data_IF_904721803668
#
_entry.id   IF_904721803668
#
_cell.length_a   1.000
_cell.length_b   1.000
_cell.length_c   1.000
_cell.angle_alpha   90.00
_cell.angle_beta   90.00
_cell.angle_gamma   90.00
#
_symmetry.space_group_name_H-M   'P 1'
#
loop_
_entity.id
_entity.type
_entity.pdbx_description
1 polymer ?
#
# COMPACT_ATOMS: atom_id res chain seq x y z
N UNK A 1 -13.77 -0.71 -15.44
CA UNK A 1 -13.06 -0.32 -16.86
C UNK A 1 -11.71 0.34 -16.84
N UNK A 2 -10.79 -0.17 -17.67
CA UNK A 2 -9.70 0.67 -17.88
C UNK A 2 -10.28 1.58 -19.10
N UNK A 3 -9.12 2.94 -18.52
CA UNK A 3 -9.14 3.82 -19.62
C UNK A 3 -8.21 3.65 -20.86
N UNK A 4 -8.48 3.85 -21.90
CA UNK A 4 -7.17 4.09 -23.14
C UNK A 4 -6.24 4.80 -23.29
N UNK A 5 -5.24 4.68 -22.44
CA UNK A 5 -3.99 6.08 -22.49
C UNK A 5 -3.02 5.74 -23.91
N UNK A 6 -3.36 6.59 -24.92
CA UNK A 6 -1.83 6.67 -25.83
C UNK A 6 -0.45 6.96 -25.34
N UNK A 7 -0.05 7.17 -24.20
CA UNK A 7 1.07 7.26 -23.75
C UNK A 7 1.29 7.57 -22.18
N UNK A 8 2.31 6.63 -22.03
CA UNK A 8 2.04 7.28 -20.39
C UNK A 8 2.90 8.57 -19.91
N UNK A 9 2.80 9.34 -19.02
CA UNK A 9 3.20 10.63 -18.53
C UNK A 9 4.54 10.33 -17.25
N UNK A 10 5.46 10.65 -17.22
CA UNK A 10 6.57 11.27 -16.65
C UNK A 10 6.28 11.28 -15.13
N UNK A 11 6.70 10.66 -14.25
CA UNK A 11 6.08 11.19 -12.60
C UNK A 11 7.40 11.53 -11.93
N UNK A 12 7.12 12.73 -11.49
CA UNK A 12 7.81 13.55 -10.09
C UNK A 12 7.05 13.36 -8.89
N UNK A 13 7.32 12.41 -7.97
CA UNK A 13 6.51 12.38 -6.85
C UNK A 13 7.68 12.49 -5.74
N UNK A 14 8.26 13.54 -4.77
CA UNK A 14 9.48 13.27 -3.99
C UNK A 14 8.95 13.28 -2.63
N UNK A 15 7.83 13.94 -2.36
CA UNK A 15 7.01 14.62 -1.33
C UNK A 15 5.76 13.39 -0.77
N UNK A 16 5.92 12.97 0.01
CA UNK A 16 4.60 12.11 0.21
C UNK A 16 4.02 12.76 1.41
N UNK A 17 4.08 13.99 1.97
CA UNK A 17 2.95 14.83 2.63
C UNK A 17 2.36 14.18 3.81
N UNK A 18 1.56 15.15 4.49
CA UNK A 18 0.98 14.31 5.56
C UNK A 18 0.08 13.26 5.33
N UNK A 19 0.02 12.35 6.36
CA UNK A 19 -1.24 11.52 6.01
C UNK A 19 -3.03 12.86 7.14
N UNK A 20 -3.58 12.57 6.09
CA UNK A 20 -5.05 13.32 6.56
C UNK A 20 -6.21 12.60 7.12
N UNK A 21 -6.43 11.46 6.30
CA UNK A 21 -7.51 10.38 6.49
C UNK A 21 -7.06 8.81 6.45
N UNK A 22 -8.05 8.15 7.23
CA UNK A 22 -7.98 6.86 6.43
C UNK A 22 -9.30 5.81 6.39
N UNK A 23 -8.91 5.50 4.84
CA UNK A 23 -10.14 4.65 4.37
C UNK A 23 -10.17 3.19 4.48
N UNK A 24 -11.50 2.65 4.03
CA UNK A 24 -11.14 1.22 3.94
C UNK A 24 -12.26 0.26 3.70
N UNK A 25 -12.17 -0.92 3.00
CA UNK A 25 -13.39 -1.65 3.22
C UNK A 25 -12.92 -2.89 4.35
N UNK A 26 -13.98 -3.40 5.02
CA UNK A 26 -13.79 -4.91 5.78
C UNK A 26 -14.86 -5.63 4.91
N UNK A 27 -14.79 -6.83 4.45
CA UNK A 27 -15.71 -7.84 3.97
C UNK A 27 -15.34 -9.04 4.90
N UNK A 28 -16.79 -9.33 5.00
CA UNK A 28 -17.32 -10.71 5.19
C UNK A 28 -18.08 -11.56 4.13
N UNK A 29 -17.44 -12.92 3.76
CA UNK A 29 -18.40 -13.96 3.02
C UNK A 29 -18.97 -15.10 3.66
N UNK A 30 -19.63 -15.34 3.64
CA UNK A 30 -20.69 -16.39 4.27
C UNK A 30 -20.08 -16.78 5.61
N UNK A 31 -19.61 -15.81 6.71
CA UNK A 31 -19.31 -15.79 7.60
C UNK A 31 -20.62 -14.65 8.13
N UNK A 32 -20.96 -14.72 9.74
CA UNK A 32 -21.70 -13.52 10.73
C UNK A 32 -21.11 -12.34 10.30
N UNK A 33 -21.92 -11.34 9.86
CA UNK A 33 -22.02 -10.05 9.60
C UNK A 33 -20.97 -9.24 11.06
N UNK A 34 -21.39 -10.06 12.10
CA UNK A 34 -20.07 -8.95 13.39
C UNK A 34 -19.04 -9.80 13.49
N UNK A 35 -18.53 -10.80 12.83
CA UNK A 35 -17.21 -10.53 12.52
C UNK A 35 -16.33 -9.79 11.71
N UNK A 36 -17.08 -8.84 10.80
CA UNK A 36 -16.31 -7.56 10.18
C UNK A 36 -16.54 -6.31 11.30
N UNK A 37 -17.73 -5.97 11.85
CA UNK A 37 -17.47 -5.08 12.86
C UNK A 37 -16.70 -5.58 13.93
N UNK A 38 -16.19 -6.80 14.74
CA UNK A 38 -15.29 -6.64 15.35
C UNK A 38 -13.68 -6.51 15.28
N UNK A 39 -13.54 -6.50 13.14
CA UNK A 39 -11.97 -6.68 12.90
C UNK A 39 -12.18 -5.12 12.37
N UNK A 40 -13.33 -4.26 12.37
CA UNK A 40 -13.43 -2.56 12.64
C UNK A 40 -13.22 -1.80 13.24
N UNK A 41 -13.81 -2.75 15.09
CA UNK A 41 -13.41 -1.97 16.39
C UNK A 41 -11.89 -2.05 16.26
N UNK A 42 -11.58 -3.22 16.30
CA UNK A 42 -10.38 -3.72 16.88
C UNK A 42 -9.13 -2.55 15.69
N UNK A 43 -9.37 -2.64 14.41
CA UNK A 43 -8.62 -1.64 13.47
C UNK A 43 -8.38 0.09 14.16
N UNK A 44 -10.00 0.12 14.38
CA UNK A 44 -10.09 1.72 14.28
C UNK A 44 -9.56 1.78 16.28
N UNK A 45 -9.42 0.59 17.23
CA UNK A 45 -8.77 1.38 18.13
C UNK A 45 -6.77 1.34 17.96
N UNK A 46 -6.37 0.97 16.96
CA UNK A 46 -5.16 1.04 16.87
C UNK A 46 -5.27 2.57 15.88
N UNK A 47 -5.51 2.67 15.34
CA UNK A 47 -5.41 3.89 14.31
C UNK A 47 -5.66 4.88 14.66
N UNK A 48 -7.11 5.46 15.78
CA UNK A 48 -7.19 6.30 16.38
C UNK A 48 -6.78 7.07 17.49
N UNK A 49 -5.45 6.22 17.90
CA UNK A 49 -4.09 6.83 18.35
C UNK A 49 -3.55 8.15 17.57
N UNK A 50 -3.50 7.61 16.28
CA UNK A 50 -2.41 8.63 15.28
C UNK A 50 -3.64 9.75 14.85
N UNK A 51 -4.93 8.93 14.51
CA UNK A 51 -5.53 10.42 13.53
C UNK A 51 -6.53 10.29 14.07
N UNK A 52 -7.73 11.16 13.97
CA UNK A 52 -9.40 11.35 14.11
C UNK A 52 -9.92 10.79 13.48
N UNK A 53 -9.80 11.00 11.72
CA UNK A 53 -10.71 10.50 10.60
C UNK A 53 -10.26 8.89 10.01
N UNK A 54 -11.09 8.50 10.62
CA UNK A 54 -10.69 6.90 10.12
C UNK A 54 -11.95 6.49 9.99
N UNK A 55 -12.62 6.07 9.11
CA UNK A 55 -13.68 5.49 7.71
C UNK A 55 -13.60 4.40 7.12
N UNK A 56 -13.86 2.93 7.76
CA UNK A 56 -14.02 2.16 7.14
C UNK A 56 -15.34 1.68 6.99
N UNK A 57 -16.08 0.87 5.95
CA UNK A 57 -16.48 0.73 5.12
C UNK A 57 -17.08 -1.10 5.58
N UNK A 58 -18.12 -1.66 6.25
CA UNK A 58 -18.43 -2.96 6.32
C UNK A 58 -19.18 -3.40 4.74
N UNK A 59 -18.75 -4.14 3.84
CA UNK A 59 -19.27 -5.14 3.15
C UNK A 59 -19.36 -6.75 3.40
N UNK A 60 -20.68 -6.96 3.54
CA UNK A 60 -20.89 -8.31 4.10
C UNK A 60 -21.63 -8.66 3.32
N UNK A 61 -21.43 -10.23 2.58
CA UNK A 61 -22.02 -10.65 1.59
C UNK A 61 -22.62 -12.59 1.77
N UNK A 62 -23.95 -12.61 1.57
CA UNK A 62 -24.44 -14.08 1.71
C UNK A 62 -24.67 -14.87 0.46
N UNK A 63 -25.31 -15.51 0.69
CA UNK A 63 -25.76 -16.93 -0.76
C UNK A 63 -24.78 -16.41 -1.70
N UNK A 64 -25.59 -16.46 -2.86
CA UNK A 64 -24.83 -16.58 -4.41
C UNK A 64 -23.76 -15.47 -4.70
N UNK A 65 -23.90 -14.62 -4.20
CA UNK A 65 -22.92 -13.55 -4.11
C UNK A 65 -21.97 -13.60 -3.06
N UNK A 66 -21.91 -14.28 -2.75
CA UNK A 66 -20.28 -14.55 -1.48
C UNK A 66 -19.57 -15.81 -1.93
N UNK A 67 -19.65 -16.42 -3.44
CA UNK A 67 -18.66 -17.19 -3.89
C UNK A 67 -18.73 -18.60 -3.25
N UNK A 68 -17.75 -19.48 -2.82
CA UNK A 68 -18.02 -20.77 -2.76
C UNK A 68 -17.43 -20.89 -0.96
N UNK A 69 -16.39 -20.47 -0.90
CA UNK A 69 -15.54 -20.33 0.71
C UNK A 69 -15.96 -19.31 1.24
N UNK A 70 -15.95 -19.51 3.01
CA UNK A 70 -15.91 -18.68 3.83
C UNK A 70 -14.98 -17.67 3.89
N UNK A 71 -14.81 -16.51 4.28
CA UNK A 71 -13.62 -15.85 4.52
C UNK A 71 -14.14 -14.46 4.97
N UNK A 72 -12.86 -13.90 5.56
CA UNK A 72 -12.88 -12.38 5.95
C UNK A 72 -11.57 -11.88 6.32
N UNK A 73 -11.92 -10.44 5.67
CA UNK A 73 -10.62 -9.69 5.86
C UNK A 73 -10.95 -8.36 5.54
N UNK A 74 -9.75 -6.97 5.09
CA UNK A 74 -9.62 -6.30 5.32
C UNK A 74 -8.63 -5.09 3.96
N UNK A 75 -9.37 -4.34 3.26
CA UNK A 75 -8.17 -3.45 3.29
C UNK A 75 -8.02 -2.23 3.20
N UNK A 76 -7.43 -1.51 4.06
CA UNK A 76 -7.50 -0.51 4.57
C UNK A 76 -6.20 0.54 3.42
N UNK A 77 -6.30 2.13 3.42
CA UNK A 77 -5.69 2.82 2.51
C UNK A 77 -5.62 4.52 3.37
N UNK A 78 -4.59 4.57 3.53
CA UNK A 78 -3.98 6.07 3.95
C UNK A 78 -4.45 6.94 2.90
N UNK A 79 -4.51 7.87 3.11
CA UNK A 79 -4.13 9.39 1.97
C UNK A 79 -3.79 10.49 2.10
N UNK A 80 -2.53 11.21 1.88
CA UNK A 80 -2.03 12.01 2.59
C UNK A 80 -2.55 13.07 1.57
N UNK A 81 -2.35 14.22 2.17
CA UNK A 81 -1.90 15.77 1.62
C UNK A 81 -1.46 15.71 -0.19
N UNK A 82 -0.47 15.27 0.20
CA UNK A 82 0.06 15.04 -1.76
C UNK A 82 -0.79 13.74 -2.43
N UNK A 83 -1.30 13.37 -2.01
CA UNK A 83 -2.18 12.29 -2.89
C UNK A 83 -1.58 11.24 -2.86
N UNK A 84 -0.68 10.68 -1.92
CA UNK A 84 0.17 9.37 -1.76
C UNK A 84 -0.90 8.98 -1.18
N UNK A 85 -0.85 7.61 -1.50
CA UNK A 85 -2.23 6.63 -1.15
C UNK A 85 -1.12 5.36 -0.77
N UNK A 86 -1.23 4.86 0.61
CA UNK A 86 -0.41 3.50 0.87
C UNK A 86 -1.27 2.74 1.61
N UNK A 87 -1.43 1.23 1.07
CA UNK A 87 -2.23 0.23 1.59
C UNK A 87 -1.69 -0.77 2.27
N UNK A 88 -2.58 -0.96 3.08
CA UNK A 88 -2.38 -2.71 3.99
C UNK A 88 -4.06 -3.56 3.84
N UNK A 89 -3.19 -4.21 3.98
CA UNK A 89 -4.44 -5.75 3.57
C UNK A 89 -4.23 -6.97 4.65
N UNK A 90 -5.10 -7.63 5.15
CA UNK A 90 -5.32 -8.57 5.76
C UNK A 90 -6.34 -9.53 5.61
N UNK A 91 -6.21 -10.68 4.80
CA UNK A 91 -6.85 -11.48 4.77
C UNK A 91 -6.99 -13.11 5.71
N UNK A 92 -8.35 -13.56 5.81
CA UNK A 92 -8.07 -14.73 7.00
C UNK A 92 -7.56 -15.78 6.39
N UNK A 93 -6.88 -16.69 6.23
CA UNK A 93 -6.27 -17.70 6.07
C UNK A 93 -7.76 -18.90 5.87
N UNK A 94 -7.50 -20.02 5.00
CA UNK A 94 -8.18 -20.83 3.91
C UNK A 94 -8.03 -22.08 4.97
N UNK A 95 -9.43 -22.91 5.00
CA UNK A 95 -9.15 -24.11 5.54
C UNK A 95 -7.65 -25.35 4.91
N UNK A 96 -7.02 -25.76 5.68
CA UNK A 96 -7.37 -26.18 6.67
C UNK A 96 -6.72 -25.34 8.16
N UNK A 97 -6.43 -24.35 8.00
CA UNK A 97 -5.85 -23.37 9.37
C UNK A 97 -6.81 -22.94 10.14
N UNK A 98 -6.41 -22.68 11.41
CA UNK A 98 -7.17 -22.34 11.96
C UNK A 98 -7.93 -20.97 12.18
N UNK A 99 -9.05 -20.39 12.14
CA UNK A 99 -9.70 -19.42 12.17
C UNK A 99 -8.56 -18.26 12.85
N UNK A 100 -8.36 -17.02 12.29
CA UNK A 100 -7.87 -16.14 13.38
C UNK A 100 -8.96 -15.66 14.05
N UNK A 101 -8.68 -14.91 15.49
CA UNK A 101 -9.39 -14.02 15.70
C UNK A 101 -9.93 -12.91 14.70
N UNK A 102 -10.93 -12.23 14.56
CA UNK A 102 -11.56 -11.31 13.82
C UNK A 102 -10.68 -9.93 14.93
N UNK A 103 -10.65 -9.74 15.99
CA UNK A 103 -9.72 -8.56 16.57
C UNK A 103 -8.51 -8.56 16.11
N UNK A 104 -7.85 -9.82 16.55
CA UNK A 104 -6.56 -10.10 15.79
C UNK A 104 -6.29 -10.13 14.55
N UNK A 105 -7.01 -10.38 13.33
CA UNK A 105 -7.00 -9.83 12.16
C UNK A 105 -6.74 -7.76 11.99
N UNK A 106 -7.83 -7.77 12.62
CA UNK A 106 -8.28 -6.03 13.00
C UNK A 106 -6.48 -5.42 13.49
N UNK A 107 -6.27 -5.84 13.99
CA UNK A 107 -4.90 -5.44 14.43
C UNK A 107 -3.80 -5.74 13.56
N UNK A 108 -3.49 -6.85 13.23
CA UNK A 108 -2.51 -6.72 11.97
C UNK A 108 -3.23 -5.77 10.82
N UNK A 109 -4.64 -5.60 10.58
CA UNK A 109 -4.69 -4.74 9.16
C UNK A 109 -4.17 -3.37 9.95
N UNK A 110 -4.45 -2.91 10.73
CA UNK A 110 -4.16 -1.34 11.11
C UNK A 110 -2.11 -1.80 11.09
N UNK A 111 -1.60 -2.56 11.43
CA UNK A 111 0.11 -2.83 11.82
C UNK A 111 0.78 -2.76 11.00
N UNK A 112 0.42 -3.69 9.66
CA UNK A 112 0.05 -3.92 8.09
C UNK A 112 -0.04 -1.96 7.31
N UNK A 113 -0.62 -1.51 7.51
CA UNK A 113 -0.67 -0.32 6.91
C UNK A 113 0.07 0.96 7.80
N UNK A 114 0.68 0.45 9.61
CA UNK A 114 1.38 1.79 9.95
C UNK A 114 2.74 1.06 9.16
N UNK A 115 3.12 0.00 9.05
CA UNK A 115 4.59 -0.49 8.61
C UNK A 115 4.95 0.07 7.47
N UNK A 116 3.51 -0.05 6.76
CA UNK A 116 4.10 1.15 5.23
C UNK A 116 4.63 2.16 5.21
N UNK A 117 3.62 2.95 6.27
CA UNK A 117 3.33 4.63 6.75
C UNK A 117 4.94 4.42 7.64
N UNK A 118 5.24 3.78 8.51
CA UNK A 118 7.03 3.78 8.82
C UNK A 118 7.69 3.79 7.66
N UNK A 119 7.19 2.28 6.76
CA UNK A 119 8.61 3.30 5.32
C UNK A 119 9.21 4.21 4.56
N UNK A 120 7.56 5.15 5.19
CA UNK A 120 7.92 6.34 4.60
C UNK A 120 8.25 6.90 2.95
N UNK A 121 8.29 6.30 2.41
CA UNK A 121 7.94 5.97 0.86
C UNK A 121 6.63 6.55 0.25
N UNK A 122 6.32 7.00 -0.87
CA UNK A 122 5.41 7.51 -1.47
C UNK A 122 4.57 6.66 -2.22
N UNK A 123 5.18 5.55 -2.30
CA UNK A 123 4.13 3.95 -2.51
C UNK A 123 4.68 3.01 -1.66
N UNK A 124 3.78 1.93 -1.57
CA UNK A 124 3.68 0.78 -0.65
C UNK A 124 4.73 0.14 -1.50
N UNK A 125 5.48 -1.11 -0.70
CA UNK A 125 6.42 -2.30 -0.56
C UNK A 125 5.79 -3.17 -1.93
N UNK A 126 4.09 -3.05 -2.33
CA UNK A 126 3.60 -4.09 -2.93
C UNK A 126 3.20 -3.27 -4.57
N UNK A 127 3.32 -1.88 -4.16
CA UNK A 127 3.85 -1.71 -5.53
C UNK A 127 4.76 -0.87 -6.35
N UNK A 128 5.95 -1.20 -5.63
CA UNK A 128 7.68 -0.66 -6.13
C UNK A 128 7.46 -0.85 -7.64
N UNK A 129 7.65 -2.49 -8.07
CA UNK A 129 7.61 -2.77 -9.14
C UNK A 129 7.04 -2.76 -9.92
N UNK A 130 5.55 -2.32 -10.27
CA UNK A 130 4.69 -1.74 -11.12
C UNK A 130 5.13 -0.13 -11.40
N UNK A 131 5.18 0.47 -10.49
CA UNK A 131 5.55 2.03 -10.50
C UNK A 131 6.95 1.82 -11.39
N UNK A 132 8.22 1.25 -11.20
CA UNK A 132 9.15 1.22 -12.06
C UNK A 132 8.92 0.65 -13.07
N UNK A 133 7.81 -0.74 -13.36
CA UNK A 133 7.86 -0.86 -14.73
C UNK A 133 7.21 -0.01 -15.41
N UNK A 134 6.03 0.96 -15.28
CA UNK A 134 5.38 1.79 -15.70
C UNK A 134 6.53 3.39 -16.59
N UNK A 135 7.53 3.60 -15.08
CA UNK A 135 8.70 4.91 -15.55
C UNK A 135 9.31 4.16 -16.82
N UNK A 136 9.66 2.90 -16.89
CA UNK A 136 10.88 2.27 -17.92
C UNK A 136 9.38 2.67 -19.04
N UNK A 137 8.49 2.37 -19.20
CA UNK A 137 7.59 2.42 -20.49
C UNK A 137 7.11 4.12 -20.58
N UNK A 138 7.34 4.95 -19.85
CA UNK A 138 7.27 6.28 -20.49
C UNK A 138 7.97 6.64 -21.44
N UNK A 139 7.76 7.85 -22.52
CA UNK A 139 8.42 8.27 -23.49
C UNK A 139 9.71 8.94 -22.87
N UNK A 140 10.73 9.29 -23.75
CA UNK A 140 11.81 10.01 -23.47
C UNK A 140 11.99 11.24 -22.53
N UNK A 141 12.02 10.45 -21.28
CA UNK A 141 11.87 12.16 -20.29
C UNK A 141 12.12 11.01 -19.47
N UNK A 142 12.62 11.87 -18.11
CA UNK A 142 13.25 11.31 -16.78
C UNK A 142 11.75 11.45 -15.43
N UNK A 143 11.69 10.30 -14.99
CA UNK A 143 10.52 9.91 -13.82
C UNK A 143 11.58 9.54 -12.60
N UNK A 144 10.85 10.70 -11.55
CA UNK A 144 12.16 10.56 -10.54
C UNK A 144 10.67 10.07 -9.50
N UNK A 145 11.16 8.93 -8.32
CA UNK A 145 10.32 8.70 -7.74
C UNK A 145 10.86 8.31 -6.09
N UNK A 146 10.68 8.70 -5.20
CA UNK A 146 11.28 8.42 -3.65
C UNK A 146 10.47 7.33 -2.71
N UNK A 147 10.98 6.05 -3.09
CA UNK A 147 10.30 4.81 -2.09
C UNK A 147 11.07 4.75 -1.01
N UNK A 148 10.30 4.36 0.09
CA UNK A 148 10.98 3.18 1.17
C UNK A 148 12.24 2.72 0.62
N UNK A 149 12.44 1.82 1.66
CA UNK A 149 13.53 0.34 1.47
C UNK A 149 12.43 -0.41 0.72
N UNK A 150 14.03 -0.94 -0.56
CA UNK A 150 13.41 -1.69 -1.33
C UNK A 150 13.36 -2.99 -1.05
N UNK A 151 11.81 -3.81 -2.06
CA UNK A 151 11.63 -5.19 -1.64
C UNK A 151 12.57 -5.80 -2.50
N UNK A 152 12.65 -7.36 -1.31
CA UNK A 152 14.27 -7.88 -2.36
C UNK A 152 13.14 -8.64 -3.64
N UNK A 153 11.85 -8.31 -3.66
CA UNK A 153 11.06 -8.83 -4.99
C UNK A 153 11.34 -7.39 -5.90
N UNK A 154 11.43 -5.90 -5.78
CA UNK A 154 11.71 -4.85 -6.39
C UNK A 154 13.39 -4.97 -6.96
N UNK A 155 14.33 -5.66 -5.91
CA UNK A 155 15.64 -5.61 -6.77
C UNK A 155 15.61 -6.70 -7.84
N UNK A 156 15.46 -7.37 -7.76
CA UNK A 156 15.13 -8.88 -8.66
C UNK A 156 14.41 -8.23 -9.68
N UNK A 157 13.19 -7.52 -9.87
CA UNK A 157 12.73 -6.81 -10.84
C UNK A 157 13.44 -6.16 -11.35
N UNK A 158 14.11 -4.98 -11.10
CA UNK A 158 15.37 -3.98 -11.47
C UNK A 158 15.60 -4.78 -12.18
N UNK A 159 16.54 -5.65 -11.95
CA UNK A 159 17.70 -6.65 -12.92
C UNK A 159 16.56 -7.27 -13.87
N UNK A 160 15.32 -7.53 -13.97
CA UNK A 160 14.94 -8.23 -15.39
C UNK A 160 14.62 -7.10 -16.07
N UNK A 161 13.99 -5.46 -15.57
CA UNK A 161 14.02 -4.39 -16.80
C UNK A 161 15.30 -4.02 -17.30
N UNK A 162 16.27 -4.53 -16.92
CA UNK A 162 17.89 -4.24 -17.21
C UNK A 162 17.80 -5.45 -18.21
N UNK A 163 17.85 -6.08 -17.96
CA UNK A 163 17.72 -7.59 -19.28
C UNK A 163 16.80 -7.42 -20.47
N UNK A 164 15.50 -7.13 -20.06
CA UNK A 164 14.62 -7.16 -20.79
C UNK A 164 14.48 -5.79 -21.82
N UNK A 165 14.81 -4.93 -20.84
CA UNK A 165 14.09 -3.28 -21.67
C UNK A 165 15.67 -2.50 -21.85
N UNK A 166 17.01 -2.94 -21.02
CA UNK A 166 17.99 -2.01 -21.31
C UNK A 166 18.34 -0.86 -20.48
N UNK A 167 17.01 -0.81 -19.86
CA UNK A 167 16.83 0.55 -18.82
C UNK A 167 17.27 0.13 -17.31
N UNK A 168 17.94 1.21 -17.12
CA UNK A 168 18.93 1.62 -15.47
C UNK A 168 18.48 2.57 -14.65
N UNK A 169 18.12 2.17 -13.69
CA UNK A 169 18.13 2.75 -12.89
C UNK A 169 18.54 3.28 -11.70
N UNK A 170 19.09 4.78 -11.62
CA UNK A 170 19.73 5.59 -10.62
C UNK A 170 19.12 5.69 -9.16
N UNK A 171 20.19 4.86 -8.21
CA UNK A 171 19.70 4.64 -7.06
C UNK A 171 20.49 5.68 -5.98
N UNK A 172 19.57 6.76 -5.40
CA UNK A 172 20.65 7.87 -4.54
C UNK A 172 19.58 7.84 -3.23
N UNK A 173 20.42 7.87 -1.81
CA UNK A 173 20.10 7.90 -0.67
C UNK A 173 19.11 9.29 -0.56
N UNK A 174 18.15 9.39 0.09
CA UNK A 174 17.41 10.10 -0.45
C UNK A 174 17.05 11.36 0.97
N UNK A 175 17.78 12.06 1.65
CA UNK A 175 17.53 12.57 2.83
C UNK A 175 16.50 14.23 2.28
N UNK A 176 15.78 13.83 3.47
CA UNK A 176 14.38 15.28 3.59
C UNK A 176 15.01 16.38 4.09
N UNK A 177 15.27 17.73 3.61
CA UNK A 177 16.07 18.47 4.30
C UNK A 177 15.87 19.70 5.86
N UNK A 178 14.70 19.00 6.10
CA UNK A 178 13.94 19.95 6.61
C UNK A 178 13.25 19.05 8.37
N UNK A 179 13.40 17.89 8.07
CA UNK A 179 12.99 16.83 9.17
C UNK A 179 13.98 16.23 10.48
N UNK A 180 15.10 17.17 10.16
CA UNK A 180 15.82 16.70 11.64
C UNK A 180 15.12 16.13 12.85
N UNK A 181 13.87 16.50 13.59
CA UNK A 181 13.49 16.50 14.54
C UNK A 181 12.55 15.42 14.50
N UNK A 182 11.69 14.64 13.41
CA UNK A 182 10.64 14.20 13.14
C UNK A 182 11.37 12.91 13.15
N UNK A 183 10.64 11.53 13.45
CA UNK A 183 10.63 10.29 13.40
C UNK A 183 10.47 9.78 11.81
N UNK A 184 11.00 10.14 11.32
CA UNK A 184 10.82 9.66 9.43
C UNK A 184 10.85 8.48 9.31
N UNK A 185 10.82 7.71 9.60
CA UNK A 185 10.78 6.56 9.44
C UNK A 185 12.02 5.17 8.93
N UNK A 186 12.37 4.44 8.30
CA UNK A 186 13.27 3.78 7.44
C UNK A 186 13.79 4.59 6.15
N UNK A 187 15.31 4.50 5.93
CA UNK A 187 16.00 5.41 4.79
C UNK A 187 15.56 4.63 3.42
N UNK A 188 14.95 6.00 3.18
CA UNK A 188 14.57 6.50 1.62
C UNK A 188 15.24 6.01 0.50
N UNK A 189 14.52 5.87 -0.72
CA UNK A 189 15.49 5.98 -1.29
C UNK A 189 14.89 6.44 -2.67
N UNK A 190 15.69 7.49 -3.73
CA UNK A 190 15.40 8.31 -4.79
C UNK A 190 15.88 7.34 -6.06
N UNK A 191 14.77 6.82 -6.95
CA UNK A 191 14.53 6.28 -7.74
C UNK A 191 14.54 7.14 -9.06
N UNK A 192 15.93 6.89 -9.72
CA UNK A 192 15.64 8.41 -11.02
C UNK A 192 15.89 7.11 -12.25
N UNK A 193 14.12 6.95 -13.20
CA UNK A 193 14.75 6.92 -14.39
C UNK A 193 14.31 7.67 -15.83
N UNK A 194 15.34 7.20 -17.06
CA UNK A 194 15.06 7.41 -18.20
C UNK A 194 14.24 6.52 -19.19
N UNK A 195 12.91 6.61 -19.48
CA UNK A 195 12.19 5.79 -20.53
C UNK A 195 12.54 5.69 -22.04
#
# INVERSE_FOLDING_TARGET
>A
TCPTIRQLKPVQIKDAGKIKRVRGVVFALRVSPAIANRICEAAKGELLHFLPDVFLTVDHRKGKKSGKSPGYGGSIQTESTAGVVLTGEKVSLPPPAPPSAPEDLGRQLAWNLLEEVSRGGCLDSSFQSLACLYMSLTQKDVSQFVSGPLSPYTISFLRHLRTFFGVTFKLEPFQEKEEEDLRTGFNKVLLTCLG
#
